data_IF_774367468482
#
_entry.id   IF_774367468482
#
_cell.length_a   1.000
_cell.length_b   1.000
_cell.length_c   1.000
_cell.angle_alpha   90.00
_cell.angle_beta   90.00
_cell.angle_gamma   90.00
#
_symmetry.space_group_name_H-M   'P 1'
#
loop_
_entity.id
_entity.type
_entity.pdbx_description
1 polymer ?
#
# COMPACT_ATOMS: atom_id res chain seq x y z
N UNK A 1 -13.22 18.44 -7.75
CA UNK A 1 -11.85 17.66 -7.45
C UNK A 1 -11.39 17.69 -6.10
N UNK A 2 -11.35 16.25 -5.33
CA UNK A 2 -11.84 15.93 -3.87
C UNK A 2 -10.45 15.86 -3.72
N UNK A 3 -10.04 16.64 -2.74
CA UNK A 3 -9.09 16.44 -1.55
C UNK A 3 -9.10 15.50 -0.83
N UNK A 4 -7.52 14.76 -0.81
CA UNK A 4 -7.24 13.64 -0.03
C UNK A 4 -6.67 13.91 1.16
N UNK A 5 -8.12 13.51 2.63
CA UNK A 5 -8.37 13.58 3.77
C UNK A 5 -9.19 12.85 4.00
N UNK A 6 -8.57 12.58 5.43
CA UNK A 6 -9.73 11.81 6.19
C UNK A 6 -9.23 10.18 5.88
N UNK A 7 -10.35 9.35 6.59
CA UNK A 7 -9.81 8.22 7.06
C UNK A 7 -9.74 6.95 5.87
N UNK A 8 -9.03 6.03 6.00
CA UNK A 8 -9.43 5.16 5.13
C UNK A 8 -10.51 4.42 5.61
N UNK A 9 -11.01 3.79 4.14
CA UNK A 9 -11.90 2.67 4.89
C UNK A 9 -12.43 1.21 4.81
N UNK A 10 -11.84 0.62 3.99
CA UNK A 10 -11.79 -0.30 4.13
C UNK A 10 -10.15 -0.73 3.59
N UNK A 11 -10.10 -1.93 3.89
CA UNK A 11 -8.20 -2.65 3.11
C UNK A 11 -9.36 -4.43 3.16
N UNK A 12 -9.56 -4.91 1.56
CA UNK A 12 -9.71 -5.93 0.72
C UNK A 12 -8.14 -6.49 0.42
N UNK A 13 -8.17 -7.90 0.69
CA UNK A 13 -7.63 -8.98 0.14
C UNK A 13 -7.80 -10.37 -0.66
N UNK A 14 -7.59 -10.34 -2.21
CA UNK A 14 -8.28 -11.28 -3.13
C UNK A 14 -7.10 -12.01 -3.44
N UNK A 15 -6.88 -13.21 -2.62
CA UNK A 15 -6.11 -14.36 -2.35
C UNK A 15 -6.35 -15.83 -2.85
N UNK A 16 -5.46 -16.38 -3.21
CA UNK A 16 -5.75 -17.78 -3.24
C UNK A 16 -6.42 -18.92 -2.28
N UNK A 17 -6.40 -18.61 -0.80
CA UNK A 17 -6.31 -18.91 0.12
C UNK A 17 -7.87 -18.70 0.46
N UNK A 18 -8.21 -17.32 -0.33
CA UNK A 18 -9.34 -16.98 0.37
C UNK A 18 -9.66 -15.26 0.36
N UNK A 19 -10.43 -14.94 0.74
CA UNK A 19 -11.43 -13.28 0.80
C UNK A 19 -10.46 -12.82 1.99
N UNK A 20 -9.78 -11.97 2.29
CA UNK A 20 -9.65 -11.23 3.76
C UNK A 20 -9.63 -9.81 3.39
N UNK A 21 -10.54 -9.50 4.86
CA UNK A 21 -11.17 -8.08 4.81
C UNK A 21 -10.65 -7.70 6.08
N UNK A 22 -9.67 -6.40 6.61
CA UNK A 22 -8.84 -5.57 7.64
C UNK A 22 -9.57 -4.52 7.87
N UNK A 23 -9.77 -3.83 9.19
CA UNK A 23 -10.26 -2.46 9.54
C UNK A 23 -9.79 -1.85 9.82
N UNK A 24 -9.60 -0.58 8.97
CA UNK A 24 -8.66 0.56 9.72
C UNK A 24 -9.11 1.11 10.66
N UNK A 25 -7.83 1.71 11.45
CA UNK A 25 -8.17 2.18 12.40
C UNK A 25 -8.29 3.81 12.31
N UNK A 26 -9.80 4.18 12.92
CA UNK A 26 -9.76 5.76 13.07
C UNK A 26 -8.95 6.49 13.28
N UNK A 27 -9.09 8.05 12.76
CA UNK A 27 -8.47 9.46 13.14
C UNK A 27 -6.78 8.48 13.05
N UNK A 28 -6.46 7.75 12.38
CA UNK A 28 -5.10 7.28 12.17
C UNK A 28 -4.60 7.62 10.58
N UNK A 29 -3.33 8.10 10.46
CA UNK A 29 -2.84 8.23 8.56
C UNK A 29 -2.52 6.71 8.61
N UNK A 30 -2.70 6.64 7.19
CA UNK A 30 -2.04 6.04 5.98
C UNK A 30 -1.10 6.44 5.24
N UNK A 31 -0.12 6.03 5.23
CA UNK A 31 0.90 6.51 3.87
C UNK A 31 1.30 5.76 2.94
N UNK A 32 0.68 6.41 1.54
CA UNK A 32 0.17 5.47 0.26
C UNK A 32 1.37 6.20 -1.03
N UNK A 33 2.31 5.43 -0.82
CA UNK A 33 3.34 5.29 -2.09
C UNK A 33 3.14 4.51 -3.12
N UNK A 34 2.63 5.06 -4.17
CA UNK A 34 1.89 4.32 -5.39
C UNK A 34 3.17 3.85 -6.13
N UNK A 35 4.54 4.18 -5.73
CA UNK A 35 5.47 3.72 -6.94
C UNK A 35 5.37 3.43 -8.17
N UNK A 36 5.92 2.52 -9.05
CA UNK A 36 6.44 2.68 -10.58
C UNK A 36 7.12 3.69 -11.03
N UNK A 37 7.06 4.16 -11.95
CA UNK A 37 7.88 4.74 -12.46
C UNK A 37 8.72 6.16 -12.23
N UNK A 38 9.64 6.45 -11.65
CA UNK A 38 9.98 8.12 -11.06
C UNK A 38 11.57 8.11 -11.92
N UNK A 39 11.75 9.61 -12.36
CA UNK A 39 12.43 10.35 -12.62
C UNK A 39 13.60 10.17 -11.42
N UNK A 40 14.81 9.79 -12.47
CA UNK A 40 16.20 9.29 -11.54
C UNK A 40 17.01 10.61 -11.92
N UNK A 41 16.70 12.18 -10.61
CA UNK A 41 17.01 13.24 -10.87
C UNK A 41 18.96 13.00 -11.11
N UNK A 42 19.49 12.33 -9.87
CA UNK A 42 20.89 12.31 -9.82
C UNK A 42 21.48 11.64 -10.88
N UNK A 43 20.47 11.22 -12.27
CA UNK A 43 21.32 10.58 -13.50
C UNK A 43 20.87 11.32 -14.58
N UNK A 44 20.17 12.81 -14.06
CA UNK A 44 19.61 13.08 -15.44
C UNK A 44 21.28 14.17 -15.77
N UNK A 45 20.87 14.53 -16.87
CA UNK A 45 22.24 15.02 -17.79
C UNK A 45 21.76 16.16 -18.30
N UNK A 46 22.37 17.24 -18.38
CA UNK A 46 22.14 18.54 -19.21
C UNK A 46 23.10 19.01 -20.26
N UNK A 47 22.56 18.82 -21.97
CA UNK A 47 23.31 19.30 -22.43
C UNK A 47 23.66 20.53 -22.68
N UNK A 48 25.08 21.08 -23.43
CA UNK A 48 25.36 22.81 -23.36
C UNK A 48 24.38 23.65 -23.82
N UNK A 49 23.35 23.25 -24.61
CA UNK A 49 22.31 23.58 -25.02
C UNK A 49 21.00 23.61 -24.61
N UNK A 50 21.14 23.82 -23.47
CA UNK A 50 19.75 23.06 -22.54
C UNK A 50 19.47 22.00 -22.35
N UNK A 51 19.03 21.18 -23.21
CA UNK A 51 18.56 19.87 -23.57
C UNK A 51 18.64 18.72 -22.33
N UNK A 52 17.86 18.44 -21.50
CA UNK A 52 17.59 17.78 -20.32
C UNK A 52 17.64 16.36 -20.73
N UNK A 53 18.52 15.79 -20.50
CA UNK A 53 18.33 14.06 -20.71
C UNK A 53 18.10 13.33 -19.24
N UNK A 54 16.32 12.98 -19.29
CA UNK A 54 16.08 12.44 -18.61
C UNK A 54 16.18 10.59 -18.33
N UNK A 55 16.54 10.43 -17.24
CA UNK A 55 16.90 9.11 -16.56
C UNK A 55 15.79 8.74 -15.72
N UNK A 56 15.05 7.35 -15.89
CA UNK A 56 14.10 7.06 -15.34
C UNK A 56 14.47 5.64 -14.58
N UNK A 57 13.64 5.34 -13.32
CA UNK A 57 13.71 4.40 -12.67
C UNK A 57 12.61 3.42 -12.24
N UNK A 58 12.13 1.87 -11.92
CA UNK A 58 10.91 2.05 -10.99
C UNK A 58 10.87 1.35 -9.59
N UNK A 59 10.48 1.71 -9.00
CA UNK A 59 10.46 1.46 -7.44
C UNK A 59 8.96 0.88 -7.55
N UNK A 60 8.75 0.12 -5.72
CA UNK A 60 8.02 -0.38 -5.18
C UNK A 60 7.27 0.81 -4.92
N UNK A 61 5.71 -0.05 -4.68
CA UNK A 61 4.72 0.66 -3.89
C UNK A 61 4.64 0.14 -2.56
N UNK A 62 4.16 1.15 -1.71
CA UNK A 62 3.78 0.42 -0.31
C UNK A 62 3.01 1.87 0.20
N UNK A 63 1.81 0.97 0.93
CA UNK A 63 0.38 1.37 1.74
C UNK A 63 1.05 0.68 3.13
N UNK A 64 0.93 2.21 4.06
CA UNK A 64 1.28 1.75 5.09
C UNK A 64 0.45 2.11 6.05
N UNK A 65 -0.17 1.97 7.35
CA UNK A 65 -1.08 2.23 8.30
C UNK A 65 -1.64 1.34 9.72
N UNK A 66 -2.44 1.98 10.94
CA UNK A 66 -2.55 1.09 11.57
C UNK A 66 -3.99 0.26 11.58
N UNK A 67 -3.98 -0.84 11.69
CA UNK A 67 -5.59 -1.68 11.51
C UNK A 67 -6.05 -2.25 12.68
N UNK A 68 -7.11 -2.30 12.79
CA UNK A 68 -7.66 -3.47 14.53
C UNK A 68 -6.98 -4.55 14.40
N UNK A 69 -6.40 -4.93 15.48
CA UNK A 69 -5.91 -6.36 15.50
C UNK A 69 -7.40 -7.35 16.41
N UNK A 70 -7.06 -8.35 15.80
CA UNK A 70 -7.85 -9.63 16.59
C UNK A 70 -6.81 -10.75 16.31
N UNK A 71 -7.55 -11.90 17.00
CA UNK A 71 -6.92 -13.13 16.91
C UNK A 71 -6.84 -13.69 15.19
N UNK A 72 -8.21 -13.60 14.37
CA UNK A 72 -8.74 -13.38 13.35
C UNK A 72 -7.70 -12.99 12.43
N UNK A 73 -7.41 -11.62 12.56
CA UNK A 73 -6.84 -10.76 11.90
C UNK A 73 -5.42 -11.42 12.09
N UNK A 74 -4.55 -12.03 13.11
CA UNK A 74 -3.52 -12.71 13.11
C UNK A 74 -2.81 -13.58 12.30
N UNK A 75 -3.88 -14.21 12.47
CA UNK A 75 -4.22 -15.56 11.80
C UNK A 75 -4.05 -15.41 10.41
N UNK A 76 -5.12 -14.22 9.63
CA UNK A 76 -5.17 -14.10 8.23
C UNK A 76 -3.61 -13.36 7.84
N UNK A 77 -2.93 -12.60 8.47
CA UNK A 77 -1.73 -12.05 8.11
C UNK A 77 -0.08 -12.92 8.32
N UNK A 78 -1.01 -13.96 8.87
CA UNK A 78 0.45 -14.81 8.96
C UNK A 78 -0.19 -16.14 7.75
N UNK A 79 -1.27 -16.21 6.75
CA UNK A 79 -1.46 -16.87 6.35
C UNK A 79 -0.69 -16.37 4.77
N UNK A 80 -1.27 -14.88 5.17
CA UNK A 80 -1.14 -14.03 3.96
C UNK A 80 0.91 -13.84 3.48
N UNK A 81 1.29 -13.76 4.49
CA UNK A 81 2.76 -13.35 4.97
C UNK A 81 4.00 -14.82 4.21
N UNK A 82 3.35 -15.83 4.71
CA UNK A 82 3.82 -17.35 4.22
C UNK A 82 3.81 -17.78 3.18
N UNK A 83 2.73 -17.30 2.80
CA UNK A 83 1.95 -17.58 0.92
C UNK A 83 3.58 -17.13 0.30
N UNK A 84 3.78 -18.35 -0.83
CA UNK A 84 4.25 -17.53 -1.89
C UNK A 84 4.01 -16.98 -2.95
N UNK A 85 2.45 -16.90 -2.76
CA UNK A 85 1.85 -15.88 -4.05
C UNK A 85 1.25 -14.40 -3.12
N UNK A 86 1.42 -13.65 -4.58
CA UNK A 86 0.63 -12.56 -3.85
C UNK A 86 -1.06 -12.35 -3.89
N UNK A 87 -1.44 -11.55 -3.15
CA UNK A 87 -2.54 -11.24 -3.60
C UNK A 87 -3.56 -9.99 -4.02
N UNK A 88 -4.10 -9.64 -4.24
CA UNK A 88 -4.93 -8.55 -4.71
C UNK A 88 -5.57 -7.58 -3.75
N UNK A 89 -4.84 -6.30 -3.40
CA UNK A 89 -5.25 -5.48 -2.55
C UNK A 89 -6.11 -4.60 -3.10
N UNK A 90 -6.82 -3.86 -2.17
CA UNK A 90 -7.63 -2.98 -2.24
C UNK A 90 -7.94 -2.00 -1.29
N UNK A 91 -7.70 -0.50 -1.50
CA UNK A 91 -7.80 0.16 -0.19
C UNK A 91 -8.55 1.27 -0.76
N UNK A 92 -9.79 1.76 -0.15
CA UNK A 92 -10.98 2.66 -0.12
C UNK A 92 -10.49 3.63 0.59
N UNK A 93 -10.09 4.96 0.14
CA UNK A 93 -10.51 6.11 1.07
C UNK A 93 -11.81 7.02 1.52
N UNK A 94 -12.31 7.57 2.15
CA UNK A 94 -13.32 8.57 2.19
C UNK A 94 -13.56 9.30 0.96
N UNK A 95 -11.96 9.59 0.67
CA UNK A 95 -12.36 11.02 -0.87
C UNK A 95 -12.93 9.65 -1.99
N UNK A 96 -13.17 9.08 -1.88
CA UNK A 96 -13.37 7.89 -3.00
C UNK A 96 -12.10 7.62 -3.64
N UNK A 97 -11.30 7.93 -3.15
CA UNK A 97 -9.96 7.51 -3.92
C UNK A 97 -9.85 5.99 -4.04
N UNK A 98 -9.40 4.57 -4.58
CA UNK A 98 -9.11 3.46 -4.68
C UNK A 98 -8.06 3.02 -5.18
N UNK A 99 -7.16 2.63 -3.88
CA UNK A 99 -5.58 2.13 -4.75
C UNK A 99 -5.84 0.89 -4.47
N UNK A 100 -5.07 0.17 -5.73
CA UNK A 100 -5.14 -1.46 -5.85
C UNK A 100 -4.06 -1.57 -6.11
N UNK A 101 -3.54 -2.54 -5.50
CA UNK A 101 -2.20 -3.46 -6.15
C UNK A 101 -2.11 -3.82 -6.98
N UNK A 102 -1.42 -3.76 -8.31
CA UNK A 102 -0.84 -3.92 -9.82
C UNK A 102 -0.05 -4.89 -9.75
N UNK A 103 -0.70 -6.42 -10.22
CA UNK A 103 -0.10 -7.62 -10.02
C UNK A 103 -0.06 -7.96 -9.04
N UNK A 104 -0.61 -7.68 -7.98
CA UNK A 104 -0.52 -8.37 -6.45
C UNK A 104 0.17 -7.58 -5.89
N UNK A 105 0.18 -8.04 -4.58
CA UNK A 105 0.72 -7.26 -3.35
C UNK A 105 1.03 -8.34 -2.05
N UNK A 106 2.38 -7.82 -1.30
CA UNK A 106 2.33 -8.89 -0.22
C UNK A 106 2.52 -7.87 1.14
N UNK A 107 2.00 -8.31 2.50
CA UNK A 107 2.77 -7.74 3.58
C UNK A 107 4.12 -8.23 4.15
N UNK A 108 4.86 -6.92 4.16
CA UNK A 108 5.81 -6.67 4.69
C UNK A 108 6.16 -6.30 6.17
N UNK A 109 7.81 -6.44 6.06
CA UNK A 109 7.99 -5.59 7.44
C UNK A 109 7.73 -6.43 8.67
N UNK A 110 7.99 -5.91 9.80
CA UNK A 110 7.61 -6.88 11.33
C UNK A 110 5.95 -6.58 11.59
N UNK A 111 5.45 -7.68 11.36
CA UNK A 111 3.93 -7.63 11.75
C UNK A 111 3.68 -7.57 13.33
N UNK A 112 3.73 -6.30 14.19
CA UNK A 112 3.80 -6.61 15.52
C UNK A 112 2.33 -6.02 16.03
N UNK A 113 1.64 -6.95 16.99
CA UNK A 113 0.49 -6.70 17.72
C UNK A 113 0.93 -5.58 19.09
N UNK A 114 0.08 -3.84 18.74
CA UNK A 114 0.40 -3.52 20.29
C UNK A 114 -1.36 -3.96 21.10
N UNK A 115 -0.62 -4.64 21.71
CA UNK A 115 -1.79 -5.34 22.96
C UNK A 115 -2.38 -4.16 23.39
N UNK A 116 -1.65 -3.17 24.16
CA UNK A 116 -2.81 -2.03 24.75
C UNK A 116 -3.57 -1.49 23.82
N UNK A 117 -3.11 -0.99 22.41
CA UNK A 117 -3.68 -0.25 21.38
C UNK A 117 -4.53 -1.24 20.87
N UNK A 118 -4.58 -2.15 21.11
CA UNK A 118 -5.44 -2.84 19.73
C UNK A 118 -5.37 -3.07 18.65
N UNK A 119 -4.00 -2.32 17.70
CA UNK A 119 -3.50 -2.75 16.52
C UNK A 119 -2.61 -3.18 15.95
N UNK A 120 -2.56 -3.56 15.20
CA UNK A 120 -1.22 -3.67 14.13
C UNK A 120 -0.75 -2.55 12.91
N UNK A 121 0.73 -2.44 12.89
CA UNK A 121 0.77 -1.69 12.01
C UNK A 121 0.76 -2.47 10.48
N UNK A 122 -0.17 -2.49 9.23
CA UNK A 122 0.30 -2.98 8.23
C UNK A 122 1.44 -2.47 7.13
N UNK A 123 1.67 -2.87 6.57
CA UNK A 123 2.64 -2.53 5.75
C UNK A 123 2.52 -3.39 3.97
N UNK A 124 1.57 -3.41 3.53
CA UNK A 124 1.48 -3.75 2.00
C UNK A 124 2.72 -3.39 1.21
N UNK A 125 3.39 -3.97 0.78
CA UNK A 125 4.46 -3.73 -0.76
C UNK A 125 3.68 -4.37 -2.27
N UNK A 126 3.78 -3.70 -3.17
CA UNK A 126 3.35 -3.91 -4.22
C UNK A 126 4.53 -3.70 -5.43
N UNK A 127 4.50 -3.84 -6.61
CA UNK A 127 5.31 -3.46 -7.82
C UNK A 127 4.70 -2.14 -8.23
N UNK A 128 3.60 -1.66 -8.11
CA UNK A 128 3.06 -0.38 -7.76
C UNK A 128 1.10 -0.54 -7.52
N UNK A 129 1.02 0.23 -6.84
CA UNK A 129 -0.55 0.69 -6.94
C UNK A 129 -1.00 2.01 -8.09
N UNK A 130 -2.21 1.39 -8.49
CA UNK A 130 -2.90 2.27 -9.62
C UNK A 130 -4.18 2.98 -8.62
N UNK A 131 -4.41 4.16 -8.78
CA UNK A 131 -5.90 4.98 -8.03
C UNK A 131 -6.68 4.75 -9.08
N UNK A 132 -7.62 4.69 -8.43
CA UNK A 132 -9.16 4.71 -9.28
C UNK A 132 -10.28 5.28 -8.79
N UNK A 133 -10.83 6.74 -9.20
CA UNK A 133 -11.65 7.69 -8.68
C UNK A 133 -11.19 8.71 -7.68
N UNK A 134 -12.13 9.23 -7.12
CA UNK A 134 -11.43 10.31 -6.26
C UNK A 134 -11.46 11.98 -7.17
#
# INVERSE_FOLDING_TARGET
MALIFGDMLSITCSHSTGDYRFEPKSNESFNVDKGGVRNNDDANQIGTQGTLMVQKYRTRGKIEGPILASTQVETDLNILTKSALPGDWTFVHTSGAVYRSVRGGVPVGDLQTDTNAGTITLIIAAGEFEQIGG
#
